data_IF_818513217117
#
_entry.id   IF_818513217117
#
_cell.length_a   1.000
_cell.length_b   1.000
_cell.length_c   1.000
_cell.angle_alpha   90.00
_cell.angle_beta   90.00
_cell.angle_gamma   90.00
#
_symmetry.space_group_name_H-M   'P 1'
#
loop_
_entity.id
_entity.type
_entity.pdbx_description
1 polymer ?
#
# COMPACT_ATOMS: atom_id res chain seq x y z
N UNK A 1 -22.46 -18.77 6.90
CA UNK A 1 -23.70 -18.57 6.31
C UNK A 1 -23.61 -19.10 4.70
N UNK A 2 -23.04 -20.22 4.64
CA UNK A 2 -23.17 -20.57 3.66
C UNK A 2 -24.06 -21.32 2.66
N UNK A 3 -25.09 -21.80 3.41
CA UNK A 3 -26.52 -21.87 2.78
C UNK A 3 -27.34 -20.77 2.09
N UNK A 4 -27.32 -19.39 2.88
CA UNK A 4 -27.94 -18.49 2.05
C UNK A 4 -26.92 -17.95 1.24
N UNK A 5 -25.48 -17.31 1.67
CA UNK A 5 -24.36 -16.90 1.11
C UNK A 5 -22.88 -17.48 0.85
N UNK A 6 -23.38 -18.36 -0.45
CA UNK A 6 -21.86 -19.56 -0.57
C UNK A 6 -20.30 -18.94 -1.54
N UNK A 7 -19.56 -19.48 -0.65
CA UNK A 7 -18.49 -18.34 -1.37
C UNK A 7 -18.19 -16.97 -0.58
N UNK A 8 -19.19 -17.01 0.31
CA UNK A 8 -18.99 -15.13 1.02
C UNK A 8 -18.40 -15.12 1.94
N UNK A 9 -17.17 -14.37 2.43
CA UNK A 9 -16.65 -14.56 3.50
C UNK A 9 -16.69 -12.70 4.06
N UNK A 10 -16.71 -12.94 5.18
CA UNK A 10 -16.52 -11.23 5.85
C UNK A 10 -15.55 -11.21 6.79
N UNK A 11 -14.37 -10.39 6.64
CA UNK A 11 -13.32 -9.57 7.34
C UNK A 11 -13.43 -8.84 8.28
N UNK A 12 -12.92 -8.38 9.20
CA UNK A 12 -13.14 -6.69 9.77
C UNK A 12 -11.61 -6.45 10.35
N UNK A 13 -11.38 -5.47 9.76
CA UNK A 13 -10.30 -4.80 9.84
C UNK A 13 -9.71 -4.06 11.40
N UNK A 14 -8.47 -3.71 11.41
CA UNK A 14 -8.40 -3.03 12.84
C UNK A 14 -8.79 -1.50 13.07
N UNK A 15 -9.48 -1.33 13.89
CA UNK A 15 -10.03 -0.04 13.76
C UNK A 15 -9.66 1.81 13.35
N UNK A 16 -8.50 0.94 13.49
CA UNK A 16 -7.10 2.36 12.86
C UNK A 16 -6.81 2.24 11.80
N UNK A 17 -7.53 1.29 11.06
CA UNK A 17 -6.89 0.60 9.09
C UNK A 17 -8.50 0.52 8.63
N UNK A 18 -9.14 1.44 8.37
CA UNK A 18 -10.37 1.34 8.05
C UNK A 18 -10.52 2.42 6.60
N UNK A 19 -9.88 3.12 6.30
CA UNK A 19 -9.99 4.11 5.29
C UNK A 19 -8.36 4.25 4.40
N UNK A 20 -8.52 4.59 3.09
CA UNK A 20 -7.82 5.08 2.74
C UNK A 20 -6.58 6.57 3.41
N UNK A 21 -5.22 6.33 3.42
CA UNK A 21 -4.61 7.27 4.43
C UNK A 21 -3.75 8.23 3.61
N UNK A 22 -4.94 9.78 2.95
CA UNK A 22 -4.15 10.38 1.50
C UNK A 22 -2.91 11.15 2.14
N UNK A 23 -2.74 11.77 3.37
CA UNK A 23 -1.61 12.38 3.86
C UNK A 23 -0.68 11.27 3.79
N UNK A 24 -0.69 10.28 3.87
CA UNK A 24 0.59 9.27 3.50
C UNK A 24 0.97 8.49 2.29
N UNK A 25 0.13 9.12 1.20
CA UNK A 25 0.28 8.59 -0.13
C UNK A 25 0.99 10.15 -0.52
N UNK A 26 1.99 9.39 -1.84
CA UNK A 26 2.54 9.83 -2.43
C UNK A 26 2.84 10.05 -3.62
N UNK A 27 3.10 11.03 -4.92
CA UNK A 27 3.83 10.62 -5.71
C UNK A 27 4.73 11.00 -5.74
N UNK A 28 6.60 10.17 -6.34
CA UNK A 28 7.52 10.52 -5.84
C UNK A 28 8.12 10.49 -7.21
N UNK A 29 7.65 11.44 -8.22
CA UNK A 29 8.90 11.74 -8.93
C UNK A 29 10.30 12.72 -9.14
N UNK A 30 10.59 12.30 -10.16
CA UNK A 30 12.31 13.27 -10.10
C UNK A 30 12.38 14.37 -9.83
N UNK A 31 11.66 15.00 -10.30
CA UNK A 31 10.90 16.37 -10.17
C UNK A 31 9.82 16.56 -9.01
N UNK A 32 9.59 17.35 -8.16
CA UNK A 32 8.38 17.54 -7.98
C UNK A 32 6.76 18.48 -8.22
N UNK A 33 7.33 19.40 -9.65
CA UNK A 33 6.83 20.15 -10.43
C UNK A 33 6.31 19.14 -10.84
N UNK A 34 6.49 18.03 -11.53
CA UNK A 34 5.78 16.94 -12.21
C UNK A 34 4.79 16.23 -11.51
N UNK A 35 5.17 16.08 -10.31
CA UNK A 35 3.92 15.68 -9.22
C UNK A 35 2.55 16.50 -9.08
N UNK A 36 2.81 17.58 -9.21
CA UNK A 36 1.62 18.46 -9.97
C UNK A 36 1.07 19.24 -7.65
N UNK A 37 0.42 20.25 -7.68
CA UNK A 37 0.20 20.90 -6.34
C UNK A 37 -1.05 20.32 -6.15
N UNK A 38 -1.87 19.18 -6.46
CA UNK A 38 -2.38 18.47 -5.85
C UNK A 38 -2.43 17.16 -5.42
N UNK A 39 -0.77 16.88 -5.41
CA UNK A 39 -0.19 15.70 -4.68
C UNK A 39 0.86 15.71 -3.96
N UNK A 40 0.63 14.97 -2.71
CA UNK A 40 1.95 14.94 -2.22
C UNK A 40 3.21 14.30 -2.57
N UNK A 41 3.78 15.24 -2.85
CA UNK A 41 5.43 14.67 -3.00
C UNK A 41 6.51 14.61 -2.26
N UNK A 42 7.60 14.11 -2.56
CA UNK A 42 8.36 13.29 -1.30
C UNK A 42 9.78 12.60 -2.68
N UNK A 43 10.75 13.54 -1.81
CA UNK A 43 12.21 13.16 -2.84
C UNK A 43 12.43 11.53 -3.35
N UNK A 44 12.39 10.84 -4.19
CA UNK A 44 12.38 9.28 -4.29
C UNK A 44 13.67 8.45 -3.74
N UNK A 45 14.95 9.10 -3.63
CA UNK A 45 16.18 8.74 -3.01
C UNK A 45 15.63 8.33 -0.99
N UNK A 46 14.96 9.88 -0.81
CA UNK A 46 14.08 10.02 0.31
C UNK A 46 13.51 8.81 1.00
N UNK A 47 12.37 8.60 -0.13
CA UNK A 47 11.30 7.47 -0.08
C UNK A 47 12.00 6.25 -0.24
N UNK A 48 12.81 6.09 -0.58
CA UNK A 48 13.65 4.64 -1.11
C UNK A 48 14.07 4.07 0.37
N UNK A 49 14.96 5.29 1.13
CA UNK A 49 15.77 5.43 1.72
C UNK A 49 14.90 4.62 3.29
N UNK A 50 13.66 5.59 3.37
CA UNK A 50 12.85 5.20 4.08
C UNK A 50 11.97 3.60 4.29
N UNK A 51 11.58 3.47 3.04
CA UNK A 51 11.07 2.11 2.85
C UNK A 51 11.96 1.40 2.87
N UNK A 52 13.06 1.20 2.14
CA UNK A 52 14.06 0.17 2.89
C UNK A 52 14.44 -0.17 4.14
N UNK A 53 14.53 0.46 5.22
CA UNK A 53 14.23 0.40 6.47
C UNK A 53 13.22 -0.59 7.04
N UNK A 54 12.04 0.10 6.55
CA UNK A 54 10.62 -0.49 7.14
C UNK A 54 10.77 -1.86 6.16
N UNK A 55 10.83 -2.07 4.85
CA UNK A 55 10.96 -3.47 4.72
C UNK A 55 11.58 -4.51 4.81
N UNK A 56 12.54 -4.21 5.71
CA UNK A 56 14.21 -4.92 6.35
C UNK A 56 13.47 -5.85 7.34
N UNK A 57 12.84 -6.97 6.61
CA UNK A 57 12.84 -8.40 8.10
C UNK A 57 10.96 -7.85 8.40
N UNK A 58 10.51 -7.23 7.22
CA UNK A 58 8.91 -6.83 7.94
C UNK A 58 7.96 -8.19 7.54
N UNK A 59 8.99 -9.30 6.77
CA UNK A 59 8.19 -10.63 6.35
C UNK A 59 8.38 -11.41 7.68
N UNK A 60 9.38 -11.72 8.23
CA UNK A 60 10.14 -12.06 9.60
C UNK A 60 8.50 -12.78 9.97
N UNK A 61 9.07 -14.41 9.67
CA UNK A 61 7.53 -15.71 9.92
C UNK A 61 6.12 -15.46 8.71
N UNK A 62 6.51 -14.96 8.34
CA UNK A 62 5.39 -14.67 6.81
C UNK A 62 5.20 -15.23 5.77
N UNK A 63 4.73 -16.24 5.11
CA UNK A 63 4.24 -16.41 3.51
C UNK A 63 4.87 -14.78 2.31
N UNK A 64 5.51 -14.91 1.77
CA UNK A 64 5.73 -14.10 0.44
C UNK A 64 5.15 -14.76 -0.92
N UNK A 65 3.54 -13.52 -0.62
CA UNK A 65 3.14 -14.45 -2.01
C UNK A 65 3.83 -13.58 -3.55
N UNK A 66 4.12 -14.11 -4.44
CA UNK A 66 4.43 -13.10 -5.76
C UNK A 66 2.87 -13.69 -6.54
N UNK A 67 2.24 -12.90 -6.52
CA UNK A 67 0.97 -12.29 -7.12
C UNK A 67 1.19 -11.87 -9.03
N UNK A 68 1.48 -12.19 -9.96
CA UNK A 68 1.43 -11.60 -11.28
C UNK A 68 0.08 -11.78 -11.69
N UNK A 69 -0.59 -10.51 -12.30
CA UNK A 69 -1.74 -9.64 -12.66
C UNK A 69 -1.49 -9.09 -13.97
N UNK A 70 -2.87 -9.21 -14.97
CA UNK A 70 -2.48 -8.26 -16.27
C UNK A 70 -3.38 -7.39 -16.09
N UNK A 71 -3.16 -6.06 -16.34
CA UNK A 71 -4.73 -4.75 -16.69
C UNK A 71 -4.85 -5.30 -17.98
N UNK A 72 -6.44 -5.47 -18.42
CA UNK A 72 -6.64 -5.72 -19.55
C UNK A 72 -6.98 -4.43 -20.46
#
# INVERSE_FOLDING_TARGET
NQEKLPGCYLHRTAINDVARVENRTFICTSKKEDAGPLNNWMDPKECYDMLSKIYRGCMKGRTMYVIPYSMG
#
